data_IF_291963046164
#
_entry.id   IF_291963046164
#
_cell.length_a   1.000
_cell.length_b   1.000
_cell.length_c   1.000
_cell.angle_alpha   90.00
_cell.angle_beta   90.00
_cell.angle_gamma   90.00
#
_symmetry.space_group_name_H-M   'P 1'
#
loop_
_entity.id
_entity.type
_entity.pdbx_description
1 polymer ?
#
# COMPACT_ATOMS: atom_id res chain seq x y z
N UNK A 1 -7.48 -1.42 -4.61
CA UNK A 1 -7.29 -1.93 -6.14
C UNK A 1 -5.74 -1.14 -6.44
N UNK A 2 -4.85 -2.10 -6.97
CA UNK A 2 -3.35 -1.55 -7.51
C UNK A 2 -3.49 -1.75 -9.06
N UNK A 3 -3.25 -1.13 -9.61
CA UNK A 3 -3.44 -1.07 -11.42
C UNK A 3 -1.61 -1.60 -12.05
N UNK A 4 -2.10 -2.66 -12.43
CA UNK A 4 -0.73 -3.16 -13.67
C UNK A 4 0.47 -2.37 -13.44
N UNK A 5 0.27 -1.19 -14.16
CA UNK A 5 1.04 0.23 -14.67
C UNK A 5 1.40 0.56 -13.48
N UNK A 6 0.78 0.78 -12.36
CA UNK A 6 1.40 1.27 -11.11
C UNK A 6 2.12 0.25 -10.39
N UNK A 7 1.58 -0.82 -10.50
CA UNK A 7 2.48 -1.73 -9.76
C UNK A 7 4.18 -2.05 -10.24
N UNK A 8 4.12 -2.15 -11.70
CA UNK A 8 5.17 -1.62 -12.79
C UNK A 8 6.11 -1.18 -12.71
N UNK A 9 5.85 0.16 -12.28
CA UNK A 9 6.48 1.42 -12.49
C UNK A 9 6.85 1.45 -10.72
N UNK A 10 5.88 0.92 -9.72
CA UNK A 10 6.35 1.02 -8.37
C UNK A 10 6.38 -0.15 -7.74
N UNK A 11 7.28 -1.40 -8.16
CA UNK A 11 7.27 -3.01 -8.21
C UNK A 11 8.04 -2.59 -6.49
N UNK A 12 9.51 -1.98 -6.74
CA UNK A 12 10.22 -1.82 -5.61
C UNK A 12 9.04 -1.36 -4.09
N UNK A 13 8.73 -0.50 -3.88
CA UNK A 13 7.86 -0.02 -2.92
C UNK A 13 6.60 -1.30 -2.95
N UNK A 14 5.84 -1.40 -3.52
CA UNK A 14 4.97 -2.25 -3.43
C UNK A 14 5.23 -4.00 -3.02
N UNK A 15 6.88 -4.36 -3.15
CA UNK A 15 6.98 -5.42 -2.52
C UNK A 15 8.06 -5.52 -1.58
N UNK A 16 8.97 -4.17 -1.02
CA UNK A 16 10.18 -3.95 -0.68
C UNK A 16 9.38 -3.11 0.51
N UNK A 17 8.76 -2.57 0.57
CA UNK A 17 7.80 -1.60 1.96
C UNK A 17 7.65 -2.62 3.07
N UNK A 18 8.05 -2.91 4.47
CA UNK A 18 7.68 -2.86 5.83
C UNK A 18 6.43 -2.23 6.28
N UNK A 19 6.56 -0.58 5.90
CA UNK A 19 5.64 0.35 6.15
C UNK A 19 5.49 1.31 4.75
N UNK A 20 4.14 0.90 4.07
CA UNK A 20 3.48 1.58 3.01
C UNK A 20 2.76 2.75 3.20
N UNK A 21 2.41 3.99 2.43
CA UNK A 21 1.92 4.73 2.68
C UNK A 21 1.36 4.91 0.87
N UNK A 22 0.31 4.41 0.87
CA UNK A 22 -0.66 4.39 -0.40
C UNK A 22 -1.89 5.75 -0.78
N UNK A 23 -1.77 6.80 -1.75
CA UNK A 23 -1.97 7.52 -1.94
C UNK A 23 -3.13 7.51 -3.34
N UNK A 24 -4.47 7.60 -3.03
CA UNK A 24 -5.60 6.93 -4.03
C UNK A 24 -6.92 7.90 -3.92
N UNK A 25 -7.73 7.44 -5.32
CA UNK A 25 -9.05 7.93 -5.66
C UNK A 25 -9.86 6.47 -4.04
N UNK A 26 -10.84 7.06 -3.54
CA UNK A 26 -11.95 6.63 -3.10
C UNK A 26 -12.62 6.05 -3.81
N UNK A 27 -13.14 4.81 -4.12
CA UNK A 27 -14.58 4.77 -4.70
C UNK A 27 -15.18 4.04 -3.74
N UNK A 28 -16.80 3.94 -4.08
CA UNK A 28 -17.62 3.70 -3.53
C UNK A 28 -18.89 3.34 -4.36
N UNK A 29 -18.98 1.92 -4.68
CA UNK A 29 -20.44 1.58 -5.50
C UNK A 29 -20.85 0.17 -4.82
N UNK A 30 -22.26 0.68 -4.52
CA UNK A 30 -22.75 -0.02 -3.58
C UNK A 30 -22.45 -0.16 -2.25
N UNK A 31 -22.87 -1.31 -1.65
CA UNK A 31 -21.74 -1.65 -1.09
C UNK A 31 -20.14 -1.99 -0.80
N UNK A 32 -19.54 -2.06 -1.64
CA UNK A 32 -18.40 -2.37 -1.89
C UNK A 32 -17.27 -0.91 -2.09
N UNK A 33 -16.38 -1.14 -1.37
CA UNK A 33 -15.84 0.17 -0.81
C UNK A 33 -14.19 0.11 -1.31
N UNK A 34 -13.87 0.52 -2.46
CA UNK A 34 -12.20 0.25 -2.97
C UNK A 34 -11.53 1.57 -3.03
N UNK A 35 -10.26 1.35 -2.27
CA UNK A 35 -9.06 2.67 -2.50
C UNK A 35 -8.42 2.38 -3.74
N UNK A 36 -8.66 2.96 -4.97
CA UNK A 36 -7.63 2.99 -5.68
C UNK A 36 -6.49 3.89 -5.79
N UNK A 37 -5.38 2.58 -6.11
CA UNK A 37 -3.76 3.49 -5.63
C UNK A 37 -3.96 3.63 -6.79
N UNK A 38 -3.34 5.07 -6.71
CA UNK A 38 -2.20 6.41 -7.69
C UNK A 38 -0.82 6.74 -7.36
N UNK A 39 -0.49 6.27 -5.86
CA UNK A 39 1.04 7.03 -5.61
C UNK A 39 1.21 5.72 -4.51
N UNK A 40 2.60 5.20 -4.17
CA UNK A 40 3.17 4.39 -3.52
C UNK A 40 4.30 5.21 -3.24
N UNK A 41 4.46 5.04 -1.20
CA UNK A 41 5.92 5.19 -0.73
C UNK A 41 6.10 4.75 0.13
N UNK A 42 7.41 4.14 0.08
CA UNK A 42 7.90 3.40 0.98
C UNK A 42 8.53 4.47 2.39
N UNK A 43 7.68 4.10 3.78
CA UNK A 43 7.94 4.82 4.83
C UNK A 43 8.68 3.41 5.62
N UNK A 44 9.41 2.66 5.39
CA UNK A 44 9.94 1.97 5.58
C UNK A 44 11.17 2.56 6.50
N UNK A 45 12.15 3.44 6.22
CA UNK A 45 12.92 4.55 6.48
C UNK A 45 12.33 4.87 8.12
N UNK A 46 10.87 4.99 8.34
CA UNK A 46 10.46 5.98 9.74
C UNK A 46 10.38 4.77 10.35
N UNK A 47 10.52 3.41 9.83
CA UNK A 47 9.86 2.60 11.48
C UNK A 47 11.74 2.28 12.05
N UNK A 48 12.82 3.07 11.69
CA UNK A 48 13.59 2.96 12.64
C UNK A 48 14.33 2.43 13.98
N UNK A 49 14.21 0.66 12.89
CA UNK A 49 14.02 -0.19 13.83
C UNK A 49 13.41 -1.34 14.69
N UNK A 50 11.98 -0.37 14.37
CA UNK A 50 10.16 -1.23 15.09
C UNK A 50 10.50 -2.70 14.50
N UNK A 51 10.44 -3.41 15.35
CA UNK A 51 9.95 -4.61 14.76
C UNK A 51 8.02 -4.78 14.55
N UNK A 52 7.94 -4.35 13.03
CA UNK A 52 6.90 -4.79 13.05
C UNK A 52 6.59 -6.14 12.43
N UNK A 53 6.25 -6.92 13.19
CA UNK A 53 5.37 -8.07 12.68
C UNK A 53 4.10 -7.92 12.56
N UNK A 54 3.48 -8.82 11.81
CA UNK A 54 2.23 -8.56 10.81
C UNK A 54 1.19 -9.79 11.87
N UNK A 55 0.14 -8.74 12.33
CA UNK A 55 -0.84 -9.40 13.39
C UNK A 55 -1.66 -9.68 12.39
N UNK A 56 -2.05 -11.01 12.54
CA UNK A 56 -2.92 -11.99 11.45
C UNK A 56 -3.87 -11.89 12.32
N UNK A 57 -5.12 -11.35 11.52
CA UNK A 57 -6.04 -11.52 12.71
C UNK A 57 -7.11 -12.36 11.76
N UNK A 58 -7.29 -13.62 12.63
CA UNK A 58 -7.93 -15.37 12.30
C UNK A 58 -9.74 -14.87 12.06
#
# INVERSE_FOLDING_TARGET
>A
IVWKSLREKQRKELLGSRLMAVRGRWQREGEVRNLIAGHLEDLTPLLNGLSVGSRDFH
#
